data_IF_070130084918
#
_entry.id   IF_070130084918
#
_cell.length_a   1.000
_cell.length_b   1.000
_cell.length_c   1.000
_cell.angle_alpha   90.00
_cell.angle_beta   90.00
_cell.angle_gamma   90.00
#
_symmetry.space_group_name_H-M   'P 1'
#
loop_
_entity.id
_entity.type
_entity.pdbx_description
1 polymer ?
#
# COMPACT_ATOMS: atom_id res chain seq x y z
N UNK A 1 2.67 -0.02 10.28
CA UNK A 1 1.98 0.83 9.78
C UNK A 1 3.03 0.89 8.51
N UNK A 2 2.34 0.57 7.02
CA UNK A 2 2.46 0.93 6.13
C UNK A 2 1.81 1.57 5.13
N UNK A 3 1.83 2.57 4.45
CA UNK A 3 1.21 2.91 3.36
C UNK A 3 1.90 2.43 1.95
N UNK A 4 1.08 1.81 1.22
CA UNK A 4 1.31 1.80 -0.44
C UNK A 4 0.48 2.60 -1.15
N UNK A 5 1.25 2.15 -2.48
CA UNK A 5 -0.10 2.68 -3.76
C UNK A 5 -0.54 1.07 -3.62
N UNK A 6 -2.13 1.44 -3.91
CA UNK A 6 -3.23 0.25 -4.00
C UNK A 6 -2.86 -0.11 -5.63
N UNK A 7 -3.36 -1.76 -5.87
CA UNK A 7 -3.33 -1.93 -6.95
C UNK A 7 -4.27 -1.55 -8.21
N UNK A 8 -5.45 -0.26 -7.71
CA UNK A 8 -5.98 0.38 -8.43
C UNK A 8 -5.32 1.93 -8.71
N UNK A 9 -4.02 2.15 -7.67
CA UNK A 9 -3.25 3.32 -7.78
C UNK A 9 -2.68 3.78 -8.64
N UNK A 10 -1.48 5.05 -9.00
CA UNK A 10 -0.60 5.29 -10.09
C UNK A 10 0.22 4.36 -10.42
N UNK A 11 0.88 4.13 -11.41
CA UNK A 11 1.97 2.96 -11.38
C UNK A 11 3.04 3.60 -11.58
N UNK A 12 2.98 5.07 -11.47
CA UNK A 12 4.50 5.39 -10.98
C UNK A 12 4.37 6.57 -10.03
N UNK A 13 5.84 7.06 -9.84
CA UNK A 13 5.82 8.18 -8.68
C UNK A 13 7.45 8.82 -9.06
N UNK A 14 7.27 10.40 -9.62
CA UNK A 14 8.26 11.15 -10.14
C UNK A 14 8.60 10.50 -11.21
N UNK A 15 7.63 9.92 -11.91
CA UNK A 15 8.46 9.45 -13.42
C UNK A 15 9.02 8.29 -13.35
N UNK A 16 9.03 7.45 -11.86
CA UNK A 16 9.58 6.06 -11.99
C UNK A 16 8.40 5.29 -11.87
N UNK A 17 8.71 4.01 -12.41
CA UNK A 17 7.88 2.45 -12.46
C UNK A 17 7.58 2.75 -10.81
N UNK A 18 6.64 2.06 -9.77
CA UNK A 18 7.05 1.92 -8.48
C UNK A 18 6.22 0.18 -8.77
N UNK A 19 6.37 -0.12 -7.55
CA UNK A 19 5.24 -1.66 -7.23
C UNK A 19 3.90 -1.04 -6.30
N UNK A 20 2.79 -1.58 -6.85
CA UNK A 20 1.48 -1.53 -6.06
C UNK A 20 1.46 -2.98 -5.42
N UNK A 21 0.73 -2.53 -4.11
CA UNK A 21 0.48 -3.42 -3.17
C UNK A 21 -0.80 -3.49 -2.85
N UNK A 22 -1.39 -4.27 -3.00
CA UNK A 22 -2.67 -4.74 -1.81
C UNK A 22 -2.04 -5.72 -0.61
N UNK A 23 -3.32 -5.78 0.46
CA UNK A 23 -2.94 -6.46 1.40
C UNK A 23 -2.29 -8.04 1.61
N UNK A 24 -2.42 -8.99 0.74
CA UNK A 24 -1.89 -10.34 0.53
C UNK A 24 -0.35 -10.00 0.09
N UNK A 25 -0.44 -9.30 -1.60
CA UNK A 25 1.55 -9.17 -1.66
C UNK A 25 1.94 -8.36 -0.65
N UNK A 26 1.99 -7.29 -0.06
CA UNK A 26 2.64 -7.03 0.84
C UNK A 26 2.60 -7.97 2.48
N UNK A 27 1.87 -8.74 2.85
CA UNK A 27 1.95 -9.56 3.40
C UNK A 27 3.04 -10.67 3.08
N UNK A 28 2.87 -11.32 1.51
CA UNK A 28 3.60 -11.93 1.40
C UNK A 28 5.51 -11.31 1.01
N UNK A 29 5.65 -10.15 0.29
CA UNK A 29 6.69 -9.26 0.67
C UNK A 29 7.48 -9.45 2.39
N UNK A 30 6.83 -9.06 2.88
CA UNK A 30 7.30 -8.67 4.02
C UNK A 30 7.37 -10.07 4.79
N UNK A 31 6.93 -11.03 4.90
CA UNK A 31 6.91 -12.93 4.96
C UNK A 31 6.29 -13.18 6.77
N UNK A 32 6.29 -13.86 6.65
CA UNK A 32 6.00 -15.17 7.67
C UNK A 32 6.01 -14.56 9.22
N UNK A 33 7.02 -13.71 9.34
CA UNK A 33 7.29 -12.98 10.68
C UNK A 33 6.16 -12.07 10.91
N UNK A 34 5.23 -11.36 10.61
CA UNK A 34 4.19 -10.32 10.24
C UNK A 34 2.59 -11.02 10.09
N UNK A 35 2.15 -10.75 10.92
CA UNK A 35 1.03 -10.32 10.95
C UNK A 35 0.12 -9.73 10.60
N UNK A 36 -1.28 -9.64 9.44
CA UNK A 36 -2.11 -8.73 8.98
C UNK A 36 -3.30 -8.01 9.82
N UNK A 37 -2.98 -7.07 10.68
CA UNK A 37 -3.79 -7.03 11.78
C UNK A 37 -4.88 -6.18 11.08
N UNK A 38 -5.15 -5.07 10.53
CA UNK A 38 -6.23 -3.99 9.79
C UNK A 38 -5.75 -3.62 8.25
N UNK A 39 -6.70 -3.53 7.38
CA UNK A 39 -6.52 -3.23 5.72
C UNK A 39 -7.19 -1.75 5.42
N UNK A 40 -7.30 -0.76 5.41
CA UNK A 40 -7.77 0.09 4.60
C UNK A 40 -7.60 0.75 3.51
N UNK A 41 -8.36 1.15 2.49
CA UNK A 41 -8.11 2.39 1.48
C UNK A 41 -8.74 3.67 1.33
N UNK A 42 -7.46 4.31 0.84
CA UNK A 42 -7.92 5.69 1.17
C UNK A 42 -7.21 6.61 -0.43
N UNK A 43 -8.87 6.97 -1.06
CA UNK A 43 -8.29 7.95 -2.17
C UNK A 43 -7.80 9.48 -1.46
N UNK A 44 -6.16 9.67 -2.26
CA UNK A 44 -5.63 10.61 -1.56
C UNK A 44 -6.13 11.60 -2.88
N UNK A 45 -6.40 12.71 -2.76
CA UNK A 45 -6.36 13.67 -4.13
C UNK A 45 -5.13 14.37 -4.11
N UNK A 46 -4.40 15.04 -4.78
CA UNK A 46 -3.21 15.51 -5.16
C UNK A 46 -3.60 17.02 -4.85
N UNK A 47 -2.47 18.26 -4.79
CA UNK A 47 -2.48 19.32 -4.48
C UNK A 47 -2.98 19.74 -6.24
N UNK A 48 -2.48 18.81 -7.00
CA UNK A 48 -2.97 19.37 -8.60
C UNK A 48 -4.47 18.37 -8.95
N UNK A 49 -5.12 18.05 -8.44
CA UNK A 49 -6.03 17.85 -8.39
C UNK A 49 -6.42 15.96 -9.01
N UNK A 50 -5.37 14.89 -8.92
CA UNK A 50 -5.17 14.01 -9.54
C UNK A 50 -5.60 12.72 -8.24
N UNK A 51 -6.14 11.77 -8.18
CA UNK A 51 -6.59 10.92 -7.22
C UNK A 51 -5.12 9.83 -7.21
N UNK A 52 -4.68 9.32 -6.25
CA UNK A 52 -3.91 8.17 -5.69
C UNK A 52 -4.70 7.56 -5.12
N UNK A 53 -5.09 6.23 -5.39
CA UNK A 53 -5.34 5.46 -4.69
C UNK A 53 -4.43 4.53 -4.04
N UNK A 54 -4.51 4.55 -2.00
CA UNK A 54 -3.44 4.31 -1.21
C UNK A 54 -4.14 2.80 -0.12
N UNK A 55 -3.09 1.90 0.14
CA UNK A 55 -3.50 1.09 0.79
C UNK A 55 -2.85 1.05 2.10
N UNK A 56 -3.64 1.41 3.39
CA UNK A 56 -3.22 1.48 4.47
C UNK A 56 -2.89 0.54 5.67
N UNK A 57 -1.87 -0.55 5.76
CA UNK A 57 -2.33 -1.46 6.39
C UNK A 57 -0.95 -1.84 7.65
N UNK A 58 -1.95 -2.92 8.75
CA UNK A 58 -1.41 -2.45 10.28
C UNK A 58 -1.01 -3.88 10.12
N UNK A 59 0.47 -3.93 9.97
CA UNK A 59 1.18 -5.22 10.36
C UNK A 59 1.71 -5.40 11.47
N UNK A 60 1.36 -6.54 12.44
CA UNK A 60 2.11 -6.97 13.56
C UNK A 60 3.06 -7.98 13.94
N UNK A 61 4.71 -7.94 14.41
CA UNK A 61 4.97 -9.46 14.22
C UNK A 61 4.63 -9.92 15.12
N UNK A 62 4.50 -11.75 14.74
CA UNK A 62 4.28 -12.71 14.93
C UNK A 62 5.62 -13.66 16.16
N UNK A 63 5.29 -14.12 16.65
CA UNK A 63 6.96 -14.83 17.72
C UNK A 63 6.72 -16.49 17.41
#
# INVERSE_FOLDING_TARGET
MMATFALDGPAKCSGLPIVQYDADSLAREIGVGFALMDAQTETHTTPGGSAQNFQYLRMQRVE
#
